data_IF_257641640814
#
_entry.id   IF_257641640814
#
_cell.length_a   1.000
_cell.length_b   1.000
_cell.length_c   1.000
_cell.angle_alpha   90.00
_cell.angle_beta   90.00
_cell.angle_gamma   90.00
#
_symmetry.space_group_name_H-M   'P 1'
#
loop_
_entity.id
_entity.type
_entity.pdbx_description
1 polymer ?
#
# COMPACT_ATOMS: atom_id res chain seq x y z
N UNK A 1 19.18 43.92 5.54
CA UNK A 1 17.83 44.10 5.17
C UNK A 1 17.28 43.55 4.44
N UNK A 2 18.10 42.99 3.26
CA UNK A 2 17.50 42.36 2.11
C UNK A 2 18.00 40.82 2.43
N UNK A 3 19.08 40.85 3.51
CA UNK A 3 19.37 39.34 3.36
C UNK A 3 18.02 38.43 5.04
N UNK A 4 17.69 39.30 5.64
CA UNK A 4 16.89 39.13 6.82
C UNK A 4 15.76 38.58 5.85
N UNK A 5 14.83 38.99 5.16
CA UNK A 5 14.12 38.68 4.26
C UNK A 5 13.83 37.28 3.08
N UNK A 6 15.24 36.89 2.88
CA UNK A 6 15.53 35.58 2.35
C UNK A 6 15.78 34.93 3.32
N UNK A 7 16.38 34.62 4.66
CA UNK A 7 16.65 33.68 5.59
C UNK A 7 15.21 33.31 6.24
N UNK A 8 14.17 34.49 6.73
CA UNK A 8 12.87 34.22 7.01
C UNK A 8 12.26 33.15 5.97
N UNK A 9 12.22 33.54 4.91
CA UNK A 9 11.62 33.18 3.59
C UNK A 9 12.08 31.35 3.48
N UNK A 10 13.58 31.40 3.60
CA UNK A 10 14.08 29.64 3.67
C UNK A 10 13.34 29.26 4.93
N UNK A 11 13.26 30.05 5.79
CA UNK A 11 13.45 29.23 7.50
C UNK A 11 11.64 28.72 7.20
N UNK A 12 10.83 29.80 6.71
CA UNK A 12 9.19 29.40 6.59
C UNK A 12 9.37 27.88 5.29
N UNK A 13 10.15 28.12 4.25
CA UNK A 13 9.83 26.98 3.32
C UNK A 13 10.60 25.61 3.58
N UNK A 14 11.31 25.59 4.40
CA UNK A 14 11.87 24.47 5.43
C UNK A 14 11.51 23.91 6.40
N UNK A 15 10.89 24.85 7.24
CA UNK A 15 9.86 25.02 8.50
C UNK A 15 7.76 23.61 7.91
N UNK A 16 8.00 24.37 6.88
CA UNK A 16 6.31 23.71 5.86
C UNK A 16 6.75 22.43 5.14
N UNK A 17 7.81 22.45 4.52
CA UNK A 17 7.85 21.23 3.71
C UNK A 17 7.73 20.07 4.47
N UNK A 18 8.62 20.01 5.52
CA UNK A 18 8.23 18.53 6.54
C UNK A 18 6.96 17.86 6.42
N UNK A 19 5.84 19.24 7.02
CA UNK A 19 4.50 18.60 7.51
C UNK A 19 3.84 18.44 6.05
N UNK A 20 4.08 19.46 5.09
CA UNK A 20 3.10 19.16 3.73
C UNK A 20 3.77 18.06 2.98
N UNK A 21 4.98 17.69 2.93
CA UNK A 21 5.75 16.43 2.69
C UNK A 21 5.05 15.20 2.48
N UNK A 22 4.91 14.87 4.17
CA UNK A 22 4.07 13.93 5.14
C UNK A 22 3.36 13.44 4.94
N UNK A 23 2.32 14.76 4.48
CA UNK A 23 0.68 14.44 4.25
C UNK A 23 0.84 14.27 2.65
N UNK A 24 1.47 14.48 2.02
CA UNK A 24 1.38 13.94 0.80
C UNK A 24 2.07 13.21 -0.01
N UNK A 25 2.88 12.20 0.89
CA UNK A 25 3.98 11.42 0.78
C UNK A 25 2.25 10.08 1.02
N UNK A 26 1.86 10.09 2.97
CA UNK A 26 1.06 9.53 3.05
C UNK A 26 -0.30 9.41 1.87
N UNK A 27 -0.87 10.45 1.61
CA UNK A 27 -2.45 10.24 0.65
C UNK A 27 -2.04 9.90 -0.49
N UNK A 28 -0.84 10.11 -1.59
CA UNK A 28 -0.93 10.20 -2.80
C UNK A 28 -0.38 8.20 -3.17
N UNK A 29 0.89 8.21 -2.34
CA UNK A 29 1.95 7.12 -2.75
C UNK A 29 1.25 5.86 -1.88
N UNK A 30 0.69 6.14 -0.23
CA UNK A 30 0.21 4.91 0.23
C UNK A 30 -1.44 4.97 0.29
N UNK A 31 -1.94 5.39 -0.08
CA UNK A 31 -3.25 5.59 0.01
C UNK A 31 -4.20 5.39 -1.93
N UNK A 32 -3.85 6.60 -2.31
CA UNK A 32 -4.96 6.31 -3.53
C UNK A 32 -4.20 6.40 -4.55
N UNK A 33 -2.67 5.90 -5.09
CA UNK A 33 -1.79 4.85 -5.68
C UNK A 33 -2.51 3.70 -5.42
N UNK A 34 -2.44 2.72 -4.32
CA UNK A 34 -2.37 1.17 -4.64
C UNK A 34 -4.02 1.03 -4.24
N UNK A 35 -4.62 1.72 -3.55
CA UNK A 35 -6.45 1.66 -4.23
C UNK A 35 -6.62 1.55 -5.33
N UNK A 36 -5.97 2.51 -6.52
CA UNK A 36 -6.38 2.43 -8.03
C UNK A 36 -5.77 1.66 -8.41
N UNK A 37 -4.53 1.21 -7.90
CA UNK A 37 -3.79 0.07 -8.68
C UNK A 37 -4.58 -1.16 -8.55
N UNK A 38 -4.73 -1.63 -7.11
CA UNK A 38 -5.54 -2.68 -6.67
C UNK A 38 -6.92 -2.59 -7.60
N UNK A 39 -7.98 -2.02 -8.07
CA UNK A 39 -8.85 -1.85 -8.12
C UNK A 39 -8.84 -2.07 -10.21
N UNK A 40 -7.35 -1.49 -10.56
CA UNK A 40 -7.54 -0.96 -11.64
C UNK A 40 -7.17 -2.65 -12.49
N UNK A 41 -6.21 -3.41 -11.27
CA UNK A 41 -5.83 -4.68 -11.45
C UNK A 41 -6.72 -5.89 -11.31
N UNK A 42 -8.08 -6.04 -10.14
CA UNK A 42 -9.11 -7.02 -10.62
C UNK A 42 -9.86 -6.78 -11.87
N UNK A 43 -10.09 -5.55 -12.53
CA UNK A 43 -10.64 -5.17 -13.51
C UNK A 43 -10.29 -5.38 -14.62
N UNK A 44 -8.75 -5.33 -14.81
CA UNK A 44 -7.94 -6.25 -15.81
C UNK A 44 -7.92 -7.51 -15.86
N UNK A 45 -7.77 -7.72 -14.29
CA UNK A 45 -7.88 -9.93 -14.31
C UNK A 45 -9.55 -10.30 -15.14
N UNK A 46 -10.20 -9.24 -14.88
CA UNK A 46 -11.48 -9.79 -15.61
C UNK A 46 -11.58 -9.34 -17.04
N UNK A 47 -10.48 -9.22 -17.43
CA UNK A 47 -9.85 -9.14 -19.18
C UNK A 47 -10.80 -7.81 -19.76
N UNK A 48 -11.27 -7.03 -18.97
CA UNK A 48 -11.88 -5.53 -19.36
C UNK A 48 -10.41 -4.71 -19.68
N UNK A 49 -10.63 -4.21 -20.99
CA UNK A 49 -9.61 -3.24 -21.39
C UNK A 49 -9.49 -1.78 -20.01
N UNK A 50 -10.23 -1.42 -20.18
CA UNK A 50 -10.62 -0.27 -18.99
C UNK A 50 -9.85 -0.03 -18.18
N UNK A 51 -9.57 -1.24 -17.19
CA UNK A 51 -8.33 -1.30 -15.86
C UNK A 51 -7.20 -0.10 -16.72
N UNK A 52 -6.02 -0.12 -17.03
CA UNK A 52 -4.96 0.25 -17.66
C UNK A 52 -5.70 1.94 -17.96
N UNK A 53 -6.80 1.62 -18.52
CA UNK A 53 -7.10 3.26 -19.19
C UNK A 53 -7.45 3.98 -17.82
N UNK A 54 -8.25 3.79 -16.96
CA UNK A 54 -8.85 4.02 -15.61
C UNK A 54 -7.36 4.39 -14.90
N UNK A 55 -6.41 3.74 -14.67
CA UNK A 55 -5.32 3.68 -13.92
C UNK A 55 -4.74 5.12 -14.57
N UNK A 56 -4.34 5.76 -15.90
CA UNK A 56 -3.89 6.41 -16.57
C UNK A 56 -4.25 7.85 -16.33
N UNK A 57 -6.08 7.80 -16.41
CA UNK A 57 -6.90 9.04 -16.19
C UNK A 57 -6.55 9.28 -15.00
N UNK A 58 -6.81 8.23 -13.71
CA UNK A 58 -6.19 8.85 -12.24
C UNK A 58 -4.91 9.01 -12.28
N UNK A 59 -4.00 8.72 -12.61
CA UNK A 59 -3.05 9.03 -12.55
C UNK A 59 -2.39 10.60 -13.24
N UNK A 60 -3.31 10.93 -14.45
CA UNK A 60 -3.14 12.10 -15.11
C UNK A 60 -3.97 13.11 -14.05
N UNK A 61 -4.58 12.84 -13.79
CA UNK A 61 -5.47 13.84 -12.87
C UNK A 61 -4.62 14.14 -11.54
N UNK A 62 -4.42 13.32 -10.91
CA UNK A 62 -3.34 13.90 -9.65
C UNK A 62 -1.95 14.25 -10.36
N UNK A 63 -1.62 14.22 -11.45
CA UNK A 63 -0.59 15.10 -12.00
C UNK A 63 -1.00 16.33 -12.76
N UNK A 64 -2.29 17.01 -12.79
CA UNK A 64 -2.90 17.88 -13.31
C UNK A 64 -3.14 18.35 -12.03
N UNK A 65 -3.29 17.84 -10.45
CA UNK A 65 -3.94 18.51 -9.41
C UNK A 65 -2.75 19.16 -9.21
N UNK A 66 -1.32 18.88 -9.37
CA UNK A 66 0.06 19.60 -9.08
C UNK A 66 -0.45 21.06 -9.22
N UNK A 67 -0.75 21.69 -10.19
CA UNK A 67 -0.89 22.89 -10.80
C UNK A 67 -2.02 24.07 -9.86
N UNK A 68 -2.90 23.46 -9.20
CA UNK A 68 -4.06 24.06 -8.66
C UNK A 68 -3.07 24.29 -7.27
N UNK A 69 -2.77 23.26 -6.82
CA UNK A 69 -1.84 22.86 -5.63
C UNK A 69 -0.94 23.77 -5.40
N UNK A 70 -0.20 24.12 -6.03
CA UNK A 70 0.66 24.72 -6.33
C UNK A 70 0.15 26.38 -5.92
N UNK A 71 -0.40 27.10 -6.65
CA UNK A 71 -1.19 28.20 -6.55
C UNK A 71 -1.96 28.48 -5.60
N UNK A 72 -2.50 27.69 -5.37
CA UNK A 72 -3.26 27.12 -3.69
C UNK A 72 -2.29 27.95 -2.19
N UNK A 73 -1.12 27.26 -2.62
CA UNK A 73 -0.13 27.51 -1.66
C UNK A 73 0.55 28.12 -1.99
N UNK A 74 0.70 29.14 -3.28
CA UNK A 74 0.89 30.58 -3.07
C UNK A 74 -0.17 31.32 -2.40
N UNK A 75 -1.33 31.16 -2.88
CA UNK A 75 -2.34 31.83 -2.01
C UNK A 75 -2.08 31.46 -0.35
N UNK A 76 -2.23 30.75 -0.01
CA UNK A 76 -2.24 30.50 1.59
C UNK A 76 -0.98 31.03 2.21
N UNK A 77 -0.11 31.42 1.77
CA UNK A 77 1.36 31.64 1.68
C UNK A 77 1.46 32.08 3.55
N UNK A 78 0.75 32.97 3.76
CA UNK A 78 0.83 33.75 5.60
C UNK A 78 0.21 33.16 6.16
N UNK A 79 -0.95 32.14 5.91
CA UNK A 79 -2.32 31.32 6.82
C UNK A 79 -1.10 29.99 6.72
N UNK A 80 -0.54 29.43 6.22
CA UNK A 80 0.25 28.29 5.79
C UNK A 80 1.18 28.07 7.13
N UNK A 81 1.13 29.36 7.53
CA UNK A 81 2.02 29.02 9.21
C UNK A 81 1.53 28.74 10.50
N UNK A 82 -0.06 29.27 10.70
CA UNK A 82 -0.89 28.75 11.32
C UNK A 82 -0.95 27.26 11.18
N UNK A 83 -0.78 26.45 10.02
CA UNK A 83 -0.59 25.17 10.25
C UNK A 83 0.18 24.48 10.00
N UNK A 84 1.43 24.84 11.24
CA UNK A 84 2.67 24.59 11.34
C UNK A 84 2.83 23.21 12.60
N UNK A 85 2.00 23.60 13.40
CA UNK A 85 2.54 22.57 14.43
C UNK A 85 1.44 21.21 15.01
N UNK A 86 -0.25 22.00 15.17
CA UNK A 86 -1.09 20.78 15.78
C UNK A 86 -1.90 20.28 14.46
N UNK A 87 -2.32 20.92 13.92
CA UNK A 87 -3.37 20.38 13.48
C UNK A 87 -2.51 19.65 11.46
N UNK A 88 -1.56 20.18 11.23
CA UNK A 88 -1.02 18.86 10.42
C UNK A 88 -0.33 18.11 10.82
N UNK A 89 -0.21 17.94 12.25
CA UNK A 89 0.63 16.73 13.21
C UNK A 89 -0.67 15.88 12.87
N UNK A 90 -1.80 16.22 13.54
CA UNK A 90 -3.67 15.39 13.30
C UNK A 90 -3.63 14.85 12.31
N UNK A 91 -3.31 15.85 10.93
CA UNK A 91 -3.61 15.27 9.37
C UNK A 91 -2.99 14.47 9.09
N UNK A 92 -1.63 14.38 9.40
CA UNK A 92 -0.51 13.79 8.46
C UNK A 92 -0.73 12.16 9.72
N UNK A 93 -0.78 12.08 10.88
CA UNK A 93 -1.36 11.04 11.28
C UNK A 93 -2.32 10.48 11.40
N UNK A 94 -3.51 10.94 11.09
CA UNK A 94 -4.72 10.30 9.91
C UNK A 94 -4.39 9.99 8.43
N UNK A 95 -4.16 10.59 8.05
CA UNK A 95 -3.41 10.64 6.72
C UNK A 95 -2.71 9.13 6.72
N UNK A 96 -1.47 8.82 7.52
CA UNK A 96 -0.60 7.73 7.93
C UNK A 96 -1.64 6.63 8.26
N UNK A 97 -2.58 6.42 9.37
CA UNK A 97 -3.84 5.85 9.83
C UNK A 97 -4.71 5.27 8.67
N UNK A 98 -4.70 5.96 7.47
CA UNK A 98 -6.07 5.43 6.67
C UNK A 98 -5.01 4.52 5.66
N UNK A 99 -3.59 5.32 5.12
CA UNK A 99 -2.58 4.38 4.50
C UNK A 99 -2.08 3.18 5.18
N UNK A 100 -2.23 3.03 5.90
CA UNK A 100 -1.76 1.61 6.93
C UNK A 100 -2.63 0.46 6.51
N UNK A 101 -3.91 1.03 7.02
CA UNK A 101 -5.19 0.28 7.21
C UNK A 101 -5.69 0.03 5.67
N UNK A 102 -5.53 0.67 4.37
CA UNK A 102 -5.80 0.30 3.05
C UNK A 102 -4.79 -0.79 2.76
N UNK A 103 -3.62 -0.24 3.18
CA UNK A 103 -2.05 -1.17 2.60
C UNK A 103 -2.29 -2.69 3.28
N UNK A 104 -3.03 -3.05 4.63
CA UNK A 104 -3.27 -4.28 4.98
C UNK A 104 -4.83 -4.65 4.72
N UNK A 105 -5.85 -4.24 4.07
CA UNK A 105 -6.68 -4.45 3.47
C UNK A 105 -6.11 -5.25 2.41
N UNK A 106 -5.54 -4.68 1.23
CA UNK A 106 -4.87 -4.68 0.10
C UNK A 106 -4.15 -6.52 0.22
N UNK A 107 -3.98 -6.28 1.28
CA UNK A 107 -3.05 -7.75 1.41
C UNK A 107 -3.87 -9.08 1.90
N UNK A 108 -4.70 -8.60 2.21
CA UNK A 108 -5.98 -9.57 2.61
C UNK A 108 -6.63 -10.01 1.60
N UNK A 109 -7.08 -9.24 0.67
CA UNK A 109 -7.93 -9.32 -1.00
C UNK A 109 -7.23 -9.71 -2.24
N UNK A 110 -5.92 -9.30 -2.24
CA UNK A 110 -5.23 -9.84 -3.50
C UNK A 110 -4.30 -10.90 -3.18
N UNK A 111 -3.70 -10.87 -2.22
CA UNK A 111 -2.54 -12.70 -2.02
C UNK A 111 -4.04 -13.50 -1.68
N UNK A 112 -3.62 -14.34 -2.78
CA UNK A 112 -4.56 -15.91 -2.46
C UNK A 112 -3.55 -16.71 -2.21
N UNK A 113 -3.59 -18.14 -1.22
CA UNK A 113 -2.43 -18.67 -1.57
C UNK A 113 -3.81 -19.94 -0.54
N UNK A 114 -4.35 -20.71 -1.89
CA UNK A 114 -4.95 -21.78 -2.14
C UNK A 114 -3.87 -23.03 -2.06
N UNK A 115 -3.81 -23.89 -0.70
CA UNK A 115 -3.44 -24.97 -0.42
C UNK A 115 -4.02 -26.26 -0.50
N UNK A 116 -3.70 -26.90 -2.47
CA UNK A 116 -4.22 -28.00 -2.59
C UNK A 116 -3.75 -29.15 -2.26
N UNK A 117 -4.33 -29.32 -0.71
CA UNK A 117 -3.49 -30.40 0.25
C UNK A 117 -4.92 -31.53 -0.26
N UNK A 118 -5.54 -31.92 -1.04
CA UNK A 118 -5.85 -32.69 -1.03
C UNK A 118 -5.63 -34.25 -0.21
N UNK A 119 -6.33 -34.58 0.95
CA UNK A 119 -6.08 -36.20 1.79
C UNK A 119 -7.20 -36.82 1.53
N UNK A 120 -7.37 -37.71 0.09
CA UNK A 120 -8.29 -38.63 0.10
C UNK A 120 -8.02 -40.02 1.31
N UNK A 121 -9.26 -39.52 2.39
CA UNK A 121 -8.92 -40.81 3.10
C UNK A 121 -10.14 -41.88 2.35
N UNK A 122 -9.90 -43.08 3.04
CA UNK A 122 -10.42 -44.17 1.83
C UNK A 122 -12.09 -44.49 2.30
N UNK A 123 -13.11 -43.01 2.43
CA UNK A 123 -14.58 -43.33 2.87
C UNK A 123 -15.04 -42.21 2.41
N UNK A 124 -14.80 -41.50 0.79
CA UNK A 124 -15.91 -40.84 -0.16
C UNK A 124 -15.68 -39.64 0.21
N UNK A 125 -15.10 -39.13 1.36
CA UNK A 125 -15.39 -37.35 1.65
C UNK A 125 -14.03 -36.93 1.96
N UNK A 126 -14.21 -36.04 1.00
CA UNK A 126 -12.81 -35.21 0.57
C UNK A 126 -13.00 -33.94 1.49
N UNK A 127 -12.27 -34.10 2.83
CA UNK A 127 -12.43 -32.70 3.54
C UNK A 127 -11.17 -32.53 3.50
N UNK A 128 -11.21 -30.71 2.64
CA UNK A 128 -10.23 -30.28 3.10
C UNK A 128 -9.51 -29.83 4.07
N UNK A 129 -8.20 -29.66 4.67
CA UNK A 129 -8.21 -29.03 6.10
C UNK A 129 -8.17 -27.46 6.56
N UNK A 130 -7.88 -27.12 5.13
CA UNK A 130 -7.68 -25.87 5.07
C UNK A 130 -9.30 -24.81 5.05
N UNK A 131 -9.81 -25.43 3.90
CA UNK A 131 -10.93 -24.67 3.40
C UNK A 131 -12.41 -25.09 4.64
N UNK A 132 -12.22 -26.05 5.27
CA UNK A 132 -13.22 -26.29 6.15
C UNK A 132 -13.35 -25.82 8.32
N UNK A 133 -11.94 -25.85 8.59
CA UNK A 133 -11.70 -25.64 9.68
C UNK A 133 -10.90 -23.99 9.91
N UNK A 134 -10.27 -23.70 8.81
CA UNK A 134 -9.20 -22.34 9.34
C UNK A 134 -9.91 -21.41 8.74
N UNK A 135 -10.34 -21.30 8.08
CA UNK A 135 -10.94 -20.47 6.84
C UNK A 135 -12.55 -19.93 7.24
N UNK A 136 -13.19 -21.10 7.75
CA UNK A 136 -14.41 -20.65 8.72
C UNK A 136 -14.47 -20.30 9.86
N UNK A 137 -13.01 -19.86 10.82
CA UNK A 137 -12.89 -19.02 11.95
C UNK A 137 -12.14 -17.88 11.47
N UNK A 138 -11.22 -17.45 10.65
CA UNK A 138 -10.62 -16.28 10.12
C UNK A 138 -10.44 -16.86 8.59
N UNK A 139 -11.13 -16.55 7.60
CA UNK A 139 -11.16 -16.09 6.19
C UNK A 139 -9.11 -15.13 5.77
N UNK A 140 -8.56 -16.02 5.02
CA UNK A 140 -7.38 -15.61 4.41
C UNK A 140 -6.11 -15.55 5.36
N UNK A 141 -6.19 -16.33 6.76
CA UNK A 141 -5.23 -15.69 7.78
C UNK A 141 -3.96 -16.90 7.26
N UNK A 142 -3.59 -17.50 6.08
CA UNK A 142 -2.42 -17.78 5.63
C UNK A 142 -1.37 -16.65 4.83
N UNK A 143 -1.97 -16.16 4.05
CA UNK A 143 -2.03 -14.54 3.70
C UNK A 143 -1.40 -13.81 4.69
N UNK A 144 -2.01 -13.45 5.90
CA UNK A 144 -1.56 -12.67 6.45
C UNK A 144 0.03 -13.70 7.09
N UNK A 145 -0.11 -14.32 7.59
CA UNK A 145 1.03 -15.24 8.06
C UNK A 145 2.52 -14.84 7.53
N UNK A 146 2.07 -15.61 5.83
CA UNK A 146 3.60 -15.13 4.83
C UNK A 146 3.23 -14.03 4.95
N UNK A 147 3.05 -12.75 5.11
CA UNK A 147 3.36 -11.31 5.04
C UNK A 147 3.96 -11.19 6.23
N UNK A 148 3.68 -11.46 7.21
CA UNK A 148 4.22 -10.94 8.24
C UNK A 148 5.82 -11.42 8.24
N UNK A 149 6.11 -12.90 8.05
CA UNK A 149 7.45 -13.76 7.68
C UNK A 149 8.07 -12.81 6.56
N UNK A 150 7.59 -12.19 5.32
CA UNK A 150 8.18 -11.44 4.74
C UNK A 150 8.78 -10.28 5.41
N UNK A 151 8.09 -9.49 5.95
CA UNK A 151 7.99 -8.36 6.33
C UNK A 151 8.97 -8.64 7.49
N UNK A 152 9.05 -9.67 8.32
CA UNK A 152 10.51 -10.15 9.34
C UNK A 152 11.23 -10.69 9.14
N UNK A 153 11.74 -10.93 7.57
CA UNK A 153 12.73 -11.52 6.94
C UNK A 153 13.42 -9.62 5.89
N UNK A 154 12.37 -9.32 5.65
CA UNK A 154 13.32 -7.86 5.61
C UNK A 154 13.54 -6.54 6.39
N UNK A 155 12.84 -7.31 7.67
CA UNK A 155 13.79 -6.14 8.73
C UNK A 155 14.41 -6.50 9.74
N UNK A 156 14.85 -7.84 9.55
CA UNK A 156 15.70 -8.60 10.41
C UNK A 156 17.38 -8.78 9.67
N UNK A 157 17.07 -9.13 8.60
CA UNK A 157 17.83 -9.43 7.30
C UNK A 157 18.27 -8.47 6.32
N UNK A 158 17.59 -7.67 6.75
CA UNK A 158 17.85 -6.49 5.17
C UNK A 158 17.97 -6.82 3.72
N UNK A 159 17.37 -8.02 3.50
CA UNK A 159 17.41 -8.79 2.63
C UNK A 159 16.69 -7.98 1.11
N UNK A 160 17.23 -7.78 -0.18
CA UNK A 160 16.89 -7.09 -0.55
C UNK A 160 15.48 -8.14 -0.99
N UNK A 161 14.55 -6.73 -1.42
CA UNK A 161 12.99 -7.28 -2.11
C UNK A 161 13.49 -8.02 -3.73
N UNK A 162 14.29 -7.80 -4.08
CA UNK A 162 14.26 -8.72 -5.45
C UNK A 162 14.78 -10.58 -5.21
N UNK A 163 15.30 -10.53 -4.14
CA UNK A 163 16.25 -11.65 -3.90
C UNK A 163 14.86 -11.99 -2.89
N UNK A 164 13.98 -11.50 -2.02
CA UNK A 164 12.70 -12.15 -1.68
C UNK A 164 11.60 -12.41 -2.46
N UNK A 165 11.60 -12.03 -3.71
CA UNK A 165 10.49 -12.23 -4.71
C UNK A 165 11.14 -13.58 -5.24
N UNK A 166 12.40 -13.61 -5.67
CA UNK A 166 13.13 -14.95 -6.50
C UNK A 166 13.01 -16.12 -4.96
N UNK A 167 13.19 -15.63 -4.08
CA UNK A 167 12.80 -16.99 -3.04
C UNK A 167 11.18 -16.98 -2.60
N UNK A 168 10.74 -16.36 -2.80
CA UNK A 168 9.03 -16.80 -3.06
C UNK A 168 8.52 -17.39 -4.21
N UNK A 169 8.79 -17.11 -4.93
CA UNK A 169 8.99 -18.53 -6.86
C UNK A 169 9.40 -19.39 -6.43
N UNK A 170 10.81 -19.44 -6.06
CA UNK A 170 11.05 -20.73 -5.75
C UNK A 170 11.10 -21.70 -4.76
N UNK A 171 9.76 -20.86 -3.76
CA UNK A 171 9.41 -21.72 -2.62
C UNK A 171 7.39 -22.34 -3.15
N UNK A 172 6.91 -21.34 -3.91
CA UNK A 172 6.29 -21.81 -4.99
C UNK A 172 6.24 -22.84 -5.83
N UNK A 173 7.26 -22.97 -6.82
CA UNK A 173 7.43 -24.35 -7.14
C UNK A 173 7.64 -25.13 -6.64
N UNK A 174 8.52 -25.45 -5.08
CA UNK A 174 8.48 -26.03 -4.77
C UNK A 174 7.62 -27.18 -3.65
N UNK A 175 6.70 -25.83 -3.62
CA UNK A 175 5.31 -26.41 -2.90
C UNK A 175 4.15 -27.10 -3.38
N UNK A 176 4.19 -26.13 -4.97
CA UNK A 176 3.70 -26.96 -5.95
C UNK A 176 4.02 -28.45 -6.51
N UNK A 177 5.54 -28.33 -6.25
CA UNK A 177 6.00 -29.82 -6.98
C UNK A 177 5.72 -31.23 -5.20
N UNK A 178 5.57 -30.20 -4.50
CA UNK A 178 5.16 -31.45 -3.28
C UNK A 178 3.70 -31.36 -3.12
N UNK A 179 2.72 -30.77 -3.99
CA UNK A 179 1.54 -31.11 -3.56
C UNK A 179 0.64 -30.42 -2.89
N UNK A 180 1.24 -29.55 -2.20
CA UNK A 180 0.85 -28.52 -0.77
C UNK A 180 0.05 -27.45 -1.19
N UNK A 181 0.91 -26.69 -2.37
CA UNK A 181 -0.21 -25.77 -3.22
C UNK A 181 -0.62 -26.15 -4.39
#
# INVERSE_FOLDING_TARGET
MKDEKFETINCIKLGLFGPIAGIGYALFWFTILPIVAGITSSLAMEGNALGPIIFFIVYLVIFLCRIPLANLGYKLGVKALDFTNEQSAKISRAATILGVTVIGGLIASYVNIDVLSEITTAAGNVVKIQSDLLDKIIPNFLPVVYTFLMYYLLKKKNANPTVLIGVTFVLAIVFSALGIL
#
